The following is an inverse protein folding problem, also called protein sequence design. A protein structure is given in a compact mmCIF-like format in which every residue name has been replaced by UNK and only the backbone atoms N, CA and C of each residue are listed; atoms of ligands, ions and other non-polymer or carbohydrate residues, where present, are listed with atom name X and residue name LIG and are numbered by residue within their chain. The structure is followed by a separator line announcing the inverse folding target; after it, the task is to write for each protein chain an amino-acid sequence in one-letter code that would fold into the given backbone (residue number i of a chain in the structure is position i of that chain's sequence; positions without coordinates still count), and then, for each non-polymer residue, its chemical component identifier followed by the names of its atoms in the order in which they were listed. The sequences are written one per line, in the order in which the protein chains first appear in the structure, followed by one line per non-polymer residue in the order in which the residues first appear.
data_IF_215579638277
#
_entry.id   IF_215579638277
#
_cell.length_a   1.000
_cell.length_b   1.000
_cell.length_c   1.000
_cell.angle_alpha   90.00
_cell.angle_beta   90.00
_cell.angle_gamma   90.00
#
_symmetry.space_group_name_H-M   'P 1'
#
loop_
_entity.id
_entity.type
_entity.pdbx_description
1 polymer ?
#
# COMPACT_ATOMS: atom_id res chain seq x y z
N UNK A 1 2.23 -14.99 -15.36
CA UNK A 1 0.87 -14.75 -14.61
C UNK A 1 0.87 -13.28 -13.67
N UNK A 2 -1.13 -13.02 -13.48
CA UNK A 2 -0.43 -11.59 -12.58
C UNK A 2 -1.19 -12.04 -10.99
N UNK A 3 -0.43 -12.62 -10.19
CA UNK A 3 -0.77 -13.55 -9.01
C UNK A 3 0.56 -13.12 -7.79
N UNK A 4 0.74 -11.67 -7.64
CA UNK A 4 1.51 -11.67 -6.57
C UNK A 4 2.96 -12.02 -6.64
N UNK A 5 4.04 -11.73 -5.86
CA UNK A 5 5.35 -12.11 -5.89
C UNK A 5 5.60 -13.89 -5.68
N UNK A 6 4.56 -14.49 -5.04
CA UNK A 6 4.67 -16.20 -4.59
C UNK A 6 4.60 -16.87 -6.28
N UNK A 7 4.15 -16.30 -7.48
CA UNK A 7 3.95 -16.76 -8.77
C UNK A 7 4.81 -15.44 -9.69
N UNK A 8 6.18 -15.06 -9.06
CA UNK A 8 6.70 -14.19 -10.04
C UNK A 8 7.20 -15.09 -11.18
N UNK A 9 7.26 -14.97 -12.63
CA UNK A 9 8.25 -16.00 -13.44
C UNK A 9 9.73 -15.40 -13.61
N UNK A 10 10.25 -14.64 -12.95
CA UNK A 10 11.63 -15.27 -12.50
C UNK A 10 11.94 -14.24 -11.30
N UNK A 11 13.33 -14.39 -10.76
CA UNK A 11 14.05 -13.72 -9.58
C UNK A 11 13.55 -12.31 -9.41
N UNK A 12 13.67 -11.52 -10.12
CA UNK A 12 14.12 -9.93 -10.10
C UNK A 12 12.77 -9.31 -10.34
N UNK A 13 11.70 -10.12 -11.02
CA UNK A 13 10.59 -9.10 -10.94
C UNK A 13 8.97 -8.98 -9.71
N UNK A 14 9.41 -9.60 -9.10
CA UNK A 14 8.56 -9.58 -7.73
C UNK A 14 7.16 -9.38 -8.31
N UNK A 15 6.54 -8.44 -7.50
CA UNK A 15 5.49 -8.35 -7.90
C UNK A 15 4.52 -6.47 -8.48
N UNK A 16 5.80 -5.85 -7.92
CA UNK A 16 5.55 -4.23 -8.33
C UNK A 16 7.10 -3.96 -9.38
N UNK A 17 6.75 -2.71 -9.96
CA UNK A 17 7.88 -1.91 -10.36
C UNK A 17 7.25 -0.64 -10.31
N UNK A 18 8.40 0.24 -9.39
CA UNK A 18 8.48 1.43 -9.00
C UNK A 18 9.21 2.31 -9.76
N UNK A 19 9.25 3.77 -10.08
CA UNK A 19 10.09 4.73 -10.98
C UNK A 19 9.66 5.97 -10.56
N UNK A 20 10.68 6.58 -9.90
CA UNK A 20 10.95 7.59 -9.40
C UNK A 20 11.47 8.72 -10.31
N UNK A 21 11.24 10.04 -10.72
CA UNK A 21 12.15 10.97 -11.45
C UNK A 21 12.19 12.31 -10.56
N UNK A 22 13.75 12.94 -10.90
CA UNK A 22 13.99 14.27 -10.26
C UNK A 22 14.59 14.82 -11.04
N UNK A 23 14.91 16.16 -10.54
CA UNK A 23 15.82 17.50 -11.40
C UNK A 23 16.73 17.14 -11.94
N UNK A 24 17.62 16.07 -10.43
CA UNK A 24 18.82 15.92 -11.10
C UNK A 24 19.52 14.05 -10.56
N UNK A 25 20.35 13.68 -10.74
CA UNK A 25 20.53 12.22 -10.28
C UNK A 25 21.03 12.06 -8.84
N UNK A 26 21.48 13.06 -7.91
CA UNK A 26 21.42 13.36 -6.97
C UNK A 26 20.26 13.69 -5.92
N UNK A 27 19.33 14.24 -6.81
CA UNK A 27 17.45 13.78 -5.86
C UNK A 27 16.92 12.57 -6.40
N UNK A 28 17.01 12.10 -7.11
CA UNK A 28 16.59 10.56 -7.75
C UNK A 28 17.32 9.73 -6.45
N UNK A 29 18.87 9.49 -6.16
CA UNK A 29 19.09 8.62 -5.57
C UNK A 29 18.90 8.84 -4.35
N UNK A 30 18.29 10.03 -3.46
CA UNK A 30 17.89 10.53 -2.09
C UNK A 30 16.52 10.05 -2.14
N UNK A 31 15.71 9.62 -3.20
CA UNK A 31 14.32 9.40 -3.24
C UNK A 31 14.53 7.69 -3.31
N UNK A 32 15.28 6.91 -4.00
CA UNK A 32 15.07 5.63 -4.02
C UNK A 32 15.91 5.25 -2.45
N UNK A 33 16.83 5.78 -1.93
CA UNK A 33 17.24 5.42 -0.55
C UNK A 33 15.83 5.41 0.58
N UNK A 34 15.20 6.54 0.07
CA UNK A 34 14.04 6.81 1.17
C UNK A 34 13.30 5.54 0.71
N UNK A 35 13.06 4.88 -0.47
CA UNK A 35 11.97 4.34 -0.82
C UNK A 35 12.53 2.50 -0.49
N UNK A 36 13.95 2.70 -0.20
CA UNK A 36 14.19 1.54 0.24
C UNK A 36 14.57 1.11 1.51
N UNK A 37 14.81 2.35 2.69
CA UNK A 37 14.53 2.56 3.92
C UNK A 37 13.34 2.42 4.16
N UNK A 38 11.83 2.40 3.77
CA UNK A 38 10.86 2.04 4.11
C UNK A 38 10.07 1.22 3.67
N UNK A 39 10.79 0.47 2.68
CA UNK A 39 10.68 -0.78 2.30
C UNK A 39 11.27 -1.93 3.30
N UNK A 40 12.48 -1.71 3.98
CA UNK A 40 13.60 -2.62 4.57
C UNK A 40 12.44 -2.26 6.06
N UNK A 41 12.16 -1.01 6.55
CA UNK A 41 12.23 -1.07 7.76
C UNK A 41 10.82 -0.31 8.34
N UNK A 42 9.70 -0.18 7.26
CA UNK A 42 8.72 0.90 7.12
C UNK A 42 7.48 0.06 7.48
N UNK A 43 5.96 0.02 6.94
CA UNK A 43 4.98 -0.72 7.25
C UNK A 43 5.26 -2.28 5.98
N UNK A 44 4.71 -3.21 6.85
CA UNK A 44 4.43 -4.43 6.19
C UNK A 44 3.32 -4.88 6.13
N UNK A 45 2.99 -5.91 5.50
CA UNK A 45 1.90 -6.83 5.62
C UNK A 45 2.12 -7.73 6.81
N UNK A 46 1.07 -8.08 7.49
CA UNK A 46 1.16 -8.80 8.81
C UNK A 46 -0.22 -9.83 8.76
N UNK A 47 0.75 -10.91 9.16
CA UNK A 47 -0.47 -12.37 9.16
C UNK A 47 -1.19 -12.23 9.99
N UNK A 48 -2.39 -12.81 9.48
CA UNK A 48 -3.75 -12.97 10.22
C UNK A 48 -4.05 -14.14 10.82
N UNK A 49 -3.02 -15.17 10.81
CA UNK A 49 -3.14 -16.29 11.35
C UNK A 49 -2.29 -17.56 11.24
N UNK A 50 -2.16 -18.07 12.29
CA UNK A 50 -0.44 -18.70 12.83
C UNK A 50 0.02 -19.45 11.77
N UNK A 51 -0.63 -19.89 10.23
CA UNK A 51 -0.31 -20.59 9.43
C UNK A 51 0.92 -19.81 8.58
N UNK A 52 0.46 -18.17 8.86
CA UNK A 52 0.97 -17.43 7.76
C UNK A 52 0.42 -17.68 5.96
N UNK A 53 -1.04 -17.98 5.91
CA UNK A 53 -1.80 -18.01 4.83
C UNK A 53 -2.51 -17.14 4.47
N UNK A 54 -2.84 -16.44 5.17
CA UNK A 54 -3.52 -15.18 5.26
C UNK A 54 -2.61 -13.71 5.86
N UNK A 55 -2.42 -12.83 4.74
CA UNK A 55 -1.94 -11.52 5.34
C UNK A 55 -3.06 -10.69 4.56
N UNK A 56 -2.68 -9.51 5.81
CA UNK A 56 -3.65 -7.79 5.58
C UNK A 56 -2.24 -6.83 5.72
N UNK A 57 -2.75 -5.51 5.04
CA UNK A 57 -2.02 -4.53 5.57
C UNK A 57 -2.92 -3.40 6.03
N UNK A 58 -2.69 -2.79 7.20
CA UNK A 58 -3.23 -1.54 7.41
C UNK A 58 -2.60 -1.11 8.23
N UNK A 59 -2.15 0.54 7.02
CA UNK A 59 -0.98 1.23 7.55
C UNK A 59 -1.91 2.54 7.95
N UNK A 60 -1.25 3.49 9.05
CA UNK A 60 -1.56 4.61 9.19
C UNK A 60 -0.36 5.97 8.32
N UNK A 61 -0.97 6.75 7.61
CA UNK A 61 -0.06 7.33 6.45
C UNK A 61 -0.44 8.45 7.55
N UNK A 62 0.16 8.99 8.46
CA UNK A 62 -0.06 10.37 8.84
C UNK A 62 0.25 11.74 8.22
N UNK A 63 1.02 11.62 7.49
CA UNK A 63 0.92 12.70 6.70
C UNK A 63 1.28 11.96 4.86
N UNK A 64 0.37 12.40 4.08
CA UNK A 64 0.63 11.74 2.82
C UNK A 64 1.46 12.78 1.99
N UNK A 65 2.07 12.01 0.90
CA UNK A 65 3.52 13.31 0.03
C UNK A 65 2.22 12.98 -1.69
N UNK A 66 2.76 13.49 -2.40
CA UNK A 66 2.13 14.03 -3.60
C UNK A 66 1.39 12.69 -4.65
N UNK A 67 1.82 11.67 -4.17
CA UNK A 67 1.41 10.44 -5.44
C UNK A 67 -0.16 10.01 -4.43
N UNK A 68 -0.01 9.56 -2.67
CA UNK A 68 -1.20 9.00 -2.46
C UNK A 68 -2.56 9.66 -1.95
N UNK A 69 -1.86 11.20 -2.25
CA UNK A 69 -2.80 12.38 -2.40
C UNK A 69 -3.64 12.74 -3.62
N UNK A 70 -3.12 12.70 -4.41
CA UNK A 70 -3.74 12.17 -6.44
C UNK A 70 -4.28 11.26 -6.21
N UNK A 71 -3.88 9.95 -5.79
CA UNK A 71 -4.55 8.45 -5.70
C UNK A 71 -5.95 8.61 -5.12
N UNK A 72 -5.86 9.40 -3.58
CA UNK A 72 -7.23 9.25 -2.83
C UNK A 72 -7.96 10.52 -3.27
N UNK A 73 -7.62 11.32 -4.23
CA UNK A 73 -7.97 12.92 -4.35
C UNK A 73 -8.56 13.83 -3.20
N UNK A 74 -7.28 13.64 -2.53
CA UNK A 74 -7.27 14.29 -0.88
C UNK A 74 -5.96 15.53 -0.98
N UNK A 75 -6.34 16.22 -0.10
CA UNK A 75 -4.95 17.35 -0.57
C UNK A 75 -3.72 17.02 0.43
N UNK A 76 -2.97 17.01 -0.31
CA UNK A 76 -0.97 16.70 0.20
C UNK A 76 -1.18 17.08 1.61
N UNK A 77 -0.70 16.26 2.49
CA UNK A 77 -0.28 16.34 3.85
C UNK A 77 -1.62 15.97 4.65
N UNK A 78 -2.82 15.51 4.10
CA UNK A 78 -3.68 14.41 4.83
C UNK A 78 -3.52 13.02 5.17
N UNK A 79 -4.47 13.11 6.39
CA UNK A 79 -4.12 11.27 6.72
C UNK A 79 -4.87 10.34 6.29
N UNK A 80 -4.25 9.37 5.91
CA UNK A 80 -4.78 8.42 5.24
C UNK A 80 -4.54 6.83 5.48
N UNK A 81 -5.60 6.37 6.20
CA UNK A 81 -5.67 4.69 6.38
C UNK A 81 -5.66 3.94 5.07
N UNK A 82 -4.55 3.37 5.13
CA UNK A 82 -4.40 2.41 3.53
C UNK A 82 -4.38 1.13 4.42
N UNK A 83 -5.69 0.52 3.67
CA UNK A 83 -6.22 -1.12 4.55
C UNK A 83 -6.07 -2.05 2.46
N UNK A 84 -5.15 -3.15 3.37
CA UNK A 84 -5.30 -3.96 2.13
C UNK A 84 -5.66 -5.35 3.02
N UNK A 85 -6.45 -6.08 2.22
CA UNK A 85 -6.42 -7.64 2.58
C UNK A 85 -7.02 -8.72 1.11
N UNK A 86 -7.24 -9.90 1.50
CA UNK A 86 -7.89 -10.64 0.56
C UNK A 86 -9.34 -10.43 0.01
N UNK A 87 -9.89 -10.92 -1.01
CA UNK A 87 -11.08 -10.02 -1.39
C UNK A 87 -12.06 -9.94 -0.57
N UNK A 88 -13.00 -11.46 0.35
CA UNK A 88 -13.97 -11.22 1.17
C UNK A 88 -13.72 -10.19 2.40
N UNK A 89 -12.19 -10.46 3.25
CA UNK A 89 -11.61 -9.55 4.29
C UNK A 89 -11.58 -8.05 3.84
N UNK A 90 -10.99 -7.65 2.83
CA UNK A 90 -11.38 -6.41 2.82
C UNK A 90 -12.48 -6.04 2.31
N UNK A 91 -13.79 -6.81 1.82
CA UNK A 91 -14.86 -5.60 1.92
C UNK A 91 -15.39 -5.84 3.21
N UNK A 92 -15.48 -6.74 4.27
CA UNK A 92 -15.69 -6.53 5.25
C UNK A 92 -15.43 -5.94 6.50
N UNK A 93 -13.58 -5.82 6.46
CA UNK A 93 -13.13 -5.16 7.31
C UNK A 93 -13.31 -3.62 6.79
N UNK A 94 -13.69 -3.17 5.69
CA UNK A 94 -13.41 -1.94 5.48
C UNK A 94 -14.90 -1.53 5.96
N UNK A 95 -15.90 -1.87 6.07
CA UNK A 95 -17.33 -1.51 6.45
C UNK A 95 -17.53 -1.44 7.66
N UNK A 96 -16.45 -2.75 8.70
CA UNK A 96 -16.56 -2.42 9.96
C UNK A 96 -15.48 -1.63 10.21
N UNK A 97 -13.84 -0.80 9.42
CA UNK A 97 -13.45 0.48 9.79
C UNK A 97 -14.30 1.37 10.08
N UNK A 98 -15.49 1.40 8.65
CA UNK A 98 -15.78 2.76 8.62
C UNK A 98 -17.04 3.22 9.59
N UNK A 99 -17.24 2.18 10.25
CA UNK A 99 -18.43 2.01 11.33
C UNK A 99 -17.52 2.18 12.49
N UNK A 100 -16.28 2.05 12.98
CA UNK A 100 -15.41 2.08 14.05
C UNK A 100 -15.35 3.62 14.03
N UNK A 101 -15.31 4.34 13.05
CA UNK A 101 -14.50 5.89 13.07
C UNK A 101 -15.11 6.50 11.85
N UNK A 102 -14.80 7.86 12.58
CA UNK A 102 -15.65 9.47 11.63
C UNK A 102 -14.47 9.61 10.25
N UNK A 103 -14.64 8.05 9.48
CA UNK A 103 -13.67 8.49 8.56
C UNK A 103 -14.45 8.47 7.00
N UNK A 104 -14.01 8.93 6.01
CA UNK A 104 -14.54 9.13 4.61
C UNK A 104 -13.14 7.87 3.68
N UNK A 105 -14.15 7.06 2.90
CA UNK A 105 -13.58 5.83 1.75
C UNK A 105 -13.18 7.13 0.74
N UNK A 106 -11.76 7.49 0.41
CA UNK A 106 -11.45 8.19 -0.59
C UNK A 106 -11.47 7.12 -1.52
N UNK A 107 -10.60 5.81 -1.72
CA UNK A 107 -10.59 5.44 -3.06
C UNK A 107 -10.93 4.10 -2.52
N UNK A 108 -11.91 2.97 -3.35
CA UNK A 108 -12.09 1.64 -3.38
C UNK A 108 -11.31 1.09 -4.57
N UNK A 109 -10.53 -0.27 -4.14
CA UNK A 109 -9.78 -0.92 -4.49
C UNK A 109 -10.76 -2.44 -4.79
N UNK A 110 -11.90 -2.20 -5.59
CA UNK A 110 -13.11 -3.12 -5.56
C UNK A 110 -11.79 -4.42 -5.75
N UNK A 111 -12.54 -5.92 -5.27
CA UNK A 111 -11.94 -7.38 -6.29
C UNK A 111 -12.20 -6.84 -7.38
N UNK A 112 -11.75 -7.73 -8.43
CA UNK A 112 -12.64 -7.95 -10.29
C UNK A 112 -13.44 -9.09 -9.86
N UNK A 113 -14.21 -9.26 -10.85
CA UNK A 113 -14.74 -10.35 -10.75
C UNK A 113 -14.43 -11.40 -11.69
#
# INVERSE_FOLDING_TARGET
MYAGAANASTKLAGEVLGIIAGPSPAEVRSGLNAVVDFLEYGATFISANDDDSIAYYAHCVSRTGTYLSEVAGIREGEALAYLVAPPLEAMYALDAAMKAADVKMCELFAPSN
#
